data_IF_106903897025
#
_entry.id   IF_106903897025
#
_cell.length_a   1.000
_cell.length_b   1.000
_cell.length_c   1.000
_cell.angle_alpha   90.00
_cell.angle_beta   90.00
_cell.angle_gamma   90.00
#
_symmetry.space_group_name_H-M   'P 1'
#
loop_
_entity.id
_entity.type
_entity.pdbx_description
1 polymer ?
#
# COMPACT_ATOMS: atom_id res chain seq x y z
N UNK A 1 -28.69 -1.44 23.27
CA UNK A 1 -27.53 -0.26 23.23
C UNK A 1 -27.48 -0.67 21.56
N UNK A 2 -28.02 0.36 20.92
CA UNK A 2 -27.85 0.24 19.51
C UNK A 2 -26.33 1.03 19.02
N UNK A 3 -25.70 -0.25 18.37
CA UNK A 3 -24.11 0.26 17.67
C UNK A 3 -24.95 1.50 16.54
N UNK A 4 -24.48 2.58 16.93
CA UNK A 4 -25.06 3.70 15.88
C UNK A 4 -23.42 3.09 14.75
N UNK A 5 -24.22 2.91 13.19
CA UNK A 5 -23.19 2.82 12.62
C UNK A 5 -22.09 3.63 11.96
N UNK A 6 -21.33 4.27 12.62
CA UNK A 6 -20.71 4.89 12.16
C UNK A 6 -20.45 5.07 10.37
N UNK A 7 -21.05 6.10 9.79
CA UNK A 7 -20.59 6.07 8.67
C UNK A 7 -19.61 6.19 8.09
N UNK A 8 -19.07 5.08 7.86
CA UNK A 8 -18.03 4.88 6.94
C UNK A 8 -17.59 5.90 6.17
N UNK A 9 -16.30 6.25 6.70
CA UNK A 9 -15.87 7.43 6.20
C UNK A 9 -15.53 7.21 4.34
N UNK A 10 -16.41 7.48 3.30
CA UNK A 10 -16.43 6.86 2.39
C UNK A 10 -15.05 7.57 1.19
N UNK A 11 -14.17 6.81 1.01
CA UNK A 11 -13.05 7.34 0.61
C UNK A 11 -13.59 7.45 -1.07
N UNK A 12 -13.13 8.71 -1.70
CA UNK A 12 -13.40 8.82 -2.93
C UNK A 12 -12.38 7.63 -3.81
N UNK A 13 -12.82 7.07 -4.88
CA UNK A 13 -12.24 5.88 -5.36
C UNK A 13 -10.97 6.69 -6.12
N UNK A 14 -10.51 7.96 -6.85
CA UNK A 14 -9.30 8.38 -6.60
C UNK A 14 -8.76 8.48 -5.55
N UNK A 15 -8.75 8.54 -4.26
CA UNK A 15 -8.12 8.56 -2.99
C UNK A 15 -7.71 7.18 -2.99
N UNK A 16 -8.42 6.16 -3.31
CA UNK A 16 -8.62 4.95 -3.05
C UNK A 16 -6.84 4.15 -3.96
N UNK A 17 -6.98 5.03 -5.66
CA UNK A 17 -6.18 4.42 -6.10
C UNK A 17 -4.80 5.20 -6.00
N UNK A 18 -5.01 6.67 -5.57
CA UNK A 18 -3.40 7.26 -4.47
C UNK A 18 -2.51 6.60 -3.17
N UNK A 19 -3.73 6.15 -2.71
CA UNK A 19 -3.43 5.57 -1.03
C UNK A 19 -2.77 4.29 -1.91
N UNK A 20 -3.27 3.47 -2.43
CA UNK A 20 -3.03 2.10 -3.28
C UNK A 20 -1.26 2.26 -4.09
N UNK A 21 -1.26 3.40 -4.54
CA UNK A 21 0.13 3.94 -5.79
C UNK A 21 0.70 3.86 -4.71
N UNK A 22 0.70 5.17 -3.55
CA UNK A 22 1.72 5.24 -2.32
C UNK A 22 2.23 4.15 -1.99
N UNK A 23 1.10 3.03 -1.30
CA UNK A 23 1.79 1.89 -0.56
C UNK A 23 2.40 1.39 -1.71
N UNK A 24 2.20 0.69 -2.85
CA UNK A 24 3.33 0.00 -3.69
C UNK A 24 4.53 0.71 -4.12
N UNK A 25 4.61 1.94 -3.79
CA UNK A 25 5.36 2.88 -3.89
C UNK A 25 6.69 2.55 -3.01
N UNK A 26 5.92 2.54 -1.76
CA UNK A 26 6.72 2.27 -0.19
C UNK A 26 7.19 0.66 -0.29
N UNK A 27 6.63 -0.24 -0.84
CA UNK A 27 7.19 -1.30 -0.86
C UNK A 27 8.29 -1.76 -2.02
N UNK A 28 8.31 -0.96 -3.35
CA UNK A 28 9.22 -0.97 -4.21
C UNK A 28 10.22 -0.28 -3.87
N UNK A 29 10.35 0.54 -3.01
CA UNK A 29 11.46 1.18 -1.83
C UNK A 29 12.21 0.11 -0.79
N UNK A 30 11.37 -0.19 -0.32
CA UNK A 30 11.46 -1.63 1.00
C UNK A 30 12.43 -2.56 0.55
N UNK A 31 12.30 -2.86 -1.12
CA UNK A 31 12.51 -4.22 -1.54
C UNK A 31 14.14 -3.48 -2.12
N UNK A 32 13.77 -2.29 -3.21
CA UNK A 32 15.36 -2.21 -3.35
C UNK A 32 15.97 -1.50 -2.57
N UNK A 33 15.75 -1.04 -1.70
CA UNK A 33 16.98 -0.50 -0.31
C UNK A 33 17.80 -1.90 -0.13
N UNK A 34 19.40 -1.16 -0.21
CA UNK A 34 20.00 -2.51 -0.15
C UNK A 34 20.08 -2.70 1.75
N UNK A 35 20.02 -4.09 2.00
CA UNK A 35 20.11 -4.26 3.70
C UNK A 35 21.34 -3.55 4.12
N UNK A 36 21.63 -2.61 4.74
CA UNK A 36 22.37 -1.85 4.94
C UNK A 36 22.59 -0.93 6.49
N UNK A 37 23.29 -0.81 7.31
CA UNK A 37 22.50 -0.20 8.58
C UNK A 37 22.39 1.10 8.43
N UNK A 38 22.74 1.89 7.56
CA UNK A 38 22.40 3.39 7.33
C UNK A 38 21.36 3.47 6.61
N UNK A 39 20.51 2.40 5.75
CA UNK A 39 19.31 2.24 5.37
C UNK A 39 18.15 2.36 6.27
N UNK A 40 18.64 1.80 7.43
CA UNK A 40 17.15 1.94 8.19
C UNK A 40 16.76 2.72 8.62
N UNK A 41 16.69 4.41 8.53
CA UNK A 41 15.90 5.36 9.06
C UNK A 41 15.35 5.16 7.61
N UNK A 42 15.53 5.30 6.64
CA UNK A 42 14.79 5.38 5.42
C UNK A 42 13.59 3.79 5.26
N UNK A 43 14.00 2.77 5.95
CA UNK A 43 13.04 1.35 5.86
C UNK A 43 11.95 2.36 6.97
N UNK A 44 12.48 2.73 8.09
CA UNK A 44 11.32 2.55 8.97
C UNK A 44 10.29 4.07 8.27
N UNK A 45 11.05 5.34 7.73
CA UNK A 45 10.29 6.07 7.38
C UNK A 45 9.09 5.16 6.31
N UNK A 46 9.29 4.27 5.17
CA UNK A 46 8.36 3.32 4.21
C UNK A 46 7.71 2.34 4.82
N UNK A 47 7.58 1.94 5.81
CA UNK A 47 6.98 1.25 6.50
C UNK A 47 6.10 1.84 7.51
N UNK A 48 6.49 3.27 8.07
CA UNK A 48 5.10 4.47 8.67
C UNK A 48 4.59 4.38 7.21
N UNK A 49 4.56 5.15 6.49
CA UNK A 49 3.85 5.17 5.29
C UNK A 49 2.45 4.26 4.73
N UNK A 50 3.18 3.44 5.13
CA UNK A 50 2.22 1.46 4.61
C UNK A 50 1.41 1.59 5.86
N UNK A 51 2.01 1.93 6.91
CA UNK A 51 0.91 1.38 8.54
C UNK A 51 -0.10 2.71 7.96
N UNK A 52 0.03 3.71 7.86
CA UNK A 52 -0.50 5.70 7.45
C UNK A 52 -1.79 5.02 6.86
N UNK A 53 -1.38 4.77 5.47
CA UNK A 53 -2.43 4.15 4.26
C UNK A 53 -3.20 2.51 4.59
N UNK A 54 -2.60 1.98 5.19
CA UNK A 54 -3.68 0.38 5.22
C UNK A 54 -4.27 0.95 6.70
N UNK A 55 -4.15 1.91 7.19
CA UNK A 55 -5.27 2.21 8.56
C UNK A 55 -6.45 3.24 7.97
N UNK A 56 -5.94 4.39 6.90
CA UNK A 56 -7.05 4.35 6.33
C UNK A 56 -7.85 3.95 5.47
N UNK A 57 -7.38 2.72 4.90
CA UNK A 57 -8.07 1.46 3.71
C UNK A 57 -9.01 0.94 4.70
N UNK A 58 -8.54 0.67 6.00
CA UNK A 58 -9.25 -0.20 7.09
C UNK A 58 -10.25 0.20 7.68
N UNK A 59 -10.27 1.70 8.16
CA UNK A 59 -11.19 3.03 8.33
C UNK A 59 -12.23 2.91 7.68
N UNK A 60 -11.91 3.00 6.04
CA UNK A 60 -12.98 2.77 4.50
C UNK A 60 -13.52 1.68 4.71
N UNK A 61 -13.18 0.79 5.52
CA UNK A 61 -13.77 -0.21 5.09
C UNK A 61 -13.53 -0.97 3.74
N UNK A 62 -11.85 -0.96 3.41
CA UNK A 62 -11.27 -1.98 2.49
C UNK A 62 -10.85 -3.29 3.56
N UNK A 63 -11.19 -4.36 2.79
CA UNK A 63 -10.30 -5.45 3.67
C UNK A 63 -9.33 -5.83 3.43
N UNK A 64 -8.70 -6.10 4.64
CA UNK A 64 -7.49 -6.53 4.87
C UNK A 64 -6.65 -7.62 3.30
N UNK A 65 -7.55 -8.40 2.85
CA UNK A 65 -7.27 -9.57 1.77
C UNK A 65 -7.29 -8.56 0.44
N UNK A 66 -8.27 -7.61 0.31
CA UNK A 66 -8.55 -6.96 -0.64
C UNK A 66 -6.79 -6.15 -0.76
N UNK A 67 -6.68 -5.29 -0.30
CA UNK A 67 -4.91 -4.66 0.28
C UNK A 67 -4.04 -5.74 0.06
N UNK A 68 -4.35 -6.97 0.21
CA UNK A 68 -3.00 -7.83 0.08
C UNK A 68 -3.58 -8.32 -1.18
N UNK A 69 -4.34 -8.80 -1.61
CA UNK A 69 -4.72 -8.80 -3.31
C UNK A 69 -3.73 -8.24 -4.58
N UNK A 70 -3.69 -6.70 -3.56
CA UNK A 70 -3.32 -5.45 -5.25
C UNK A 70 -2.42 -5.61 -4.83
N UNK A 71 -1.41 -5.60 -3.70
CA UNK A 71 0.04 -6.05 -3.18
C UNK A 71 0.55 -7.26 -3.88
N UNK A 72 -0.31 -8.37 -4.07
CA UNK A 72 0.21 -9.14 -4.65
C UNK A 72 1.10 -9.11 -5.95
N UNK A 73 1.04 -8.52 -6.80
CA UNK A 73 1.89 -7.87 -8.26
C UNK A 73 2.89 -7.59 -7.32
N UNK A 74 3.09 -6.38 -6.54
CA UNK A 74 4.14 -5.92 -6.13
C UNK A 74 5.43 -6.91 -4.82
N UNK A 75 4.64 -7.81 -4.23
CA UNK A 75 5.53 -8.38 -3.20
C UNK A 75 5.67 -9.72 -4.08
N UNK A 76 5.34 -10.31 -5.12
CA UNK A 76 5.46 -11.57 -5.54
C UNK A 76 5.88 -11.86 -6.93
N UNK A 77 5.03 -10.98 -7.84
CA UNK A 77 5.74 -11.11 -9.37
C UNK A 77 6.08 -9.72 -10.07
N UNK A 78 6.26 -8.77 -9.50
CA UNK A 78 7.55 -7.38 -10.10
C UNK A 78 8.52 -7.84 -9.55
N UNK A 79 9.07 -7.42 -10.67
CA UNK A 79 10.92 -7.18 -10.88
C UNK A 79 10.85 -5.99 -9.99
N UNK A 80 12.14 -6.31 -9.06
CA UNK A 80 12.81 -5.33 -8.84
C UNK A 80 13.42 -3.83 -9.51
N UNK A 81 13.23 -4.15 -10.66
CA UNK A 81 13.75 -2.68 -11.50
C UNK A 81 12.77 -2.76 -12.00
N UNK A 82 11.24 -2.81 -11.95
CA UNK A 82 10.06 -2.32 -12.79
C UNK A 82 9.55 -1.08 -11.64
N UNK A 83 9.62 0.06 -12.30
CA UNK A 83 9.28 1.36 -11.59
C UNK A 83 7.68 0.79 -10.70
N UNK A 84 7.20 1.40 -9.54
CA UNK A 84 5.75 1.26 -8.85
C UNK A 84 4.63 2.11 -9.63
N UNK A 85 5.77 3.66 -10.26
CA UNK A 85 4.63 4.42 -11.07
C UNK A 85 3.51 3.99 -12.74
N UNK A 86 4.21 2.59 -12.81
CA UNK A 86 3.46 1.94 -14.29
C UNK A 86 3.10 0.70 -13.67
N UNK A 87 1.50 0.39 -13.69
CA UNK A 87 1.23 -0.95 -13.41
C UNK A 87 2.23 -2.04 -13.98
N UNK A 88 2.20 -2.88 -13.43
CA UNK A 88 2.59 -4.22 -14.21
C UNK A 88 1.80 -4.90 -15.18
N UNK A 89 1.89 -5.68 -15.72
CA UNK A 89 1.17 -6.75 -16.59
C UNK A 89 0.27 -7.51 -15.26
N UNK A 90 0.31 -7.94 -14.02
CA UNK A 90 -0.25 -8.70 -13.08
C UNK A 90 -1.01 -7.55 -12.46
N UNK A 91 -0.90 -6.33 -12.20
CA UNK A 91 -1.43 -5.56 -11.30
C UNK A 91 -2.84 -5.18 -12.53
N UNK A 92 -3.92 -5.35 -11.41
CA UNK A 92 -5.14 -5.44 -11.78
C UNK A 92 -5.22 -3.62 -12.24
N UNK A 93 -5.80 -3.43 -13.91
CA UNK A 93 -6.21 -2.49 -14.10
C UNK A 93 -7.80 -1.98 -13.59
#
# INVERSE_FOLDING_TARGET
MQLELFEREQISQGDLDRMMMEIRHSYWHLRNLRKVTWNNARRRREYRKVAEHKKRLQLAGVEKRQILDLLACCRLQCGANKQPRKPCKYCRQ
#
